data_IF_596287028932
#
_entry.id   IF_596287028932
#
_cell.length_a   1.000
_cell.length_b   1.000
_cell.length_c   1.000
_cell.angle_alpha   90.00
_cell.angle_beta   90.00
_cell.angle_gamma   90.00
#
_symmetry.space_group_name_H-M   'P 1'
#
loop_
_entity.id
_entity.type
_entity.pdbx_description
1 polymer ?
#
# COMPACT_ATOMS: atom_id res chain seq x y z
N UNK A 1 59.93 50.28 -1.85
CA UNK A 1 59.60 48.86 -1.72
C UNK A 1 58.08 48.53 -1.30
N UNK A 2 56.98 48.52 -2.16
CA UNK A 2 55.09 48.33 -1.97
C UNK A 2 55.61 46.54 -1.35
N UNK A 3 54.87 46.74 -0.38
CA UNK A 3 54.52 44.76 -0.09
C UNK A 3 52.62 45.29 -0.70
N UNK A 4 52.80 44.03 -1.35
CA UNK A 4 51.33 44.25 -1.84
C UNK A 4 50.70 43.00 -1.02
N UNK A 5 50.01 43.74 0.11
CA UNK A 5 49.15 42.52 1.02
C UNK A 5 47.87 41.88 0.66
N UNK A 6 48.49 40.71 0.38
CA UNK A 6 47.38 39.68 -0.35
C UNK A 6 46.42 39.43 0.74
N UNK A 7 44.68 39.95 0.33
CA UNK A 7 44.02 39.75 1.45
C UNK A 7 43.82 38.18 1.17
N UNK A 8 43.88 36.95 1.31
CA UNK A 8 43.32 36.13 1.75
C UNK A 8 42.23 36.19 1.81
N UNK A 9 41.18 35.45 1.47
CA UNK A 9 39.59 35.75 1.37
C UNK A 9 39.14 34.36 1.26
N UNK A 10 39.27 33.40 1.99
CA UNK A 10 39.44 31.93 2.24
C UNK A 10 37.99 31.02 1.75
N UNK A 11 36.37 32.21 1.72
CA UNK A 11 35.27 31.60 1.82
C UNK A 11 34.46 32.06 0.55
N UNK A 12 34.88 32.47 -0.50
CA UNK A 12 34.17 32.81 -1.88
C UNK A 12 33.73 31.72 -2.61
N UNK A 13 34.52 30.74 -2.80
CA UNK A 13 34.31 29.45 -3.06
C UNK A 13 33.04 28.80 -2.39
N UNK A 14 33.56 28.32 -1.15
CA UNK A 14 32.50 27.94 -0.23
C UNK A 14 30.99 28.21 -0.31
N UNK A 15 30.68 29.72 -0.77
CA UNK A 15 29.57 30.34 -0.79
C UNK A 15 29.12 29.90 -2.49
N UNK A 16 29.87 29.53 -3.20
CA UNK A 16 29.16 29.06 -4.79
C UNK A 16 28.71 27.83 -4.21
N UNK A 17 29.15 27.09 -3.28
CA UNK A 17 28.91 25.51 -3.50
C UNK A 17 27.70 25.31 -2.53
N UNK A 18 27.19 26.60 -1.93
CA UNK A 18 26.14 26.17 -1.34
C UNK A 18 24.64 26.14 -1.96
N UNK A 19 24.55 26.71 -2.50
CA UNK A 19 23.22 26.62 -3.75
C UNK A 19 23.10 25.20 -4.11
N UNK A 20 24.57 24.12 -4.80
CA UNK A 20 24.55 23.12 -5.34
C UNK A 20 24.30 22.27 -3.72
N UNK A 21 24.65 22.19 -2.77
CA UNK A 21 24.84 21.48 -1.94
C UNK A 21 23.72 21.59 -1.40
N UNK A 22 22.61 22.38 -1.37
CA UNK A 22 21.29 22.53 -0.89
C UNK A 22 20.65 21.55 -1.52
N UNK A 23 20.86 22.05 -2.99
CA UNK A 23 19.79 20.96 -4.06
C UNK A 23 20.27 19.61 -4.10
N UNK A 24 21.32 19.54 -3.77
CA UNK A 24 21.82 17.94 -3.45
C UNK A 24 21.07 17.03 -2.06
N UNK A 25 20.67 17.98 -1.09
CA UNK A 25 20.72 17.11 0.01
C UNK A 25 18.92 17.61 0.25
N UNK A 26 18.64 18.40 -1.07
CA UNK A 26 16.68 18.41 -0.71
C UNK A 26 16.25 16.99 -2.41
N UNK A 27 17.53 16.71 -3.00
CA UNK A 27 17.24 15.65 -3.89
C UNK A 27 17.58 14.13 -2.93
N UNK A 28 18.19 13.74 -2.20
CA UNK A 28 18.34 12.86 -1.45
C UNK A 28 16.91 13.04 -0.70
N UNK A 29 16.63 14.16 0.01
CA UNK A 29 15.36 14.15 1.01
C UNK A 29 14.11 13.58 0.26
N UNK A 30 14.09 14.38 -1.07
CA UNK A 30 12.78 13.89 -2.06
C UNK A 30 13.25 12.24 -2.47
N UNK A 31 14.19 11.58 -2.39
CA UNK A 31 14.79 10.38 -2.99
C UNK A 31 13.67 9.58 -2.00
N UNK A 32 14.43 9.65 -0.62
CA UNK A 32 14.13 8.96 0.75
C UNK A 32 12.07 9.03 0.93
N UNK A 33 11.70 10.03 0.79
CA UNK A 33 10.17 10.31 1.23
C UNK A 33 9.64 9.52 -0.42
N UNK A 34 10.05 9.68 -1.24
CA UNK A 34 9.67 8.87 -2.52
C UNK A 34 9.69 7.39 -1.99
N UNK A 35 11.00 7.35 -1.49
CA UNK A 35 10.95 5.17 -1.71
C UNK A 35 10.42 5.14 -0.25
N UNK A 36 9.80 5.94 0.68
CA UNK A 36 8.64 5.31 1.58
C UNK A 36 7.78 5.36 1.37
N UNK A 37 6.76 6.41 0.44
CA UNK A 37 5.48 6.35 -0.02
C UNK A 37 5.58 5.18 -0.89
N UNK A 38 6.34 5.02 -1.82
CA UNK A 38 6.18 3.94 -2.50
C UNK A 38 6.17 2.59 -1.91
N UNK A 39 7.43 2.01 -0.72
CA UNK A 39 6.87 1.23 -0.19
C UNK A 39 5.80 1.03 0.81
N UNK A 40 5.47 2.25 1.26
CA UNK A 40 3.82 1.91 2.08
C UNK A 40 2.83 1.64 1.43
N UNK A 41 2.74 2.26 -0.33
CA UNK A 41 1.68 1.79 -1.01
C UNK A 41 1.38 0.94 -1.41
N UNK A 42 3.22 -0.26 -1.88
CA UNK A 42 2.79 -1.44 -2.03
C UNK A 42 2.70 -2.38 -0.87
N UNK A 43 3.03 -1.92 0.25
CA UNK A 43 2.34 -2.59 1.88
C UNK A 43 1.26 -2.77 1.99
N UNK A 44 0.43 -1.66 1.36
CA UNK A 44 -1.02 -2.12 1.50
C UNK A 44 -1.58 -2.31 0.36
N UNK A 45 -0.80 -2.63 -0.72
CA UNK A 45 -1.73 -2.99 -1.65
C UNK A 45 -1.50 -4.77 -1.70
N UNK A 46 -0.42 -5.24 -0.67
CA UNK A 46 -0.41 -6.25 -0.50
C UNK A 46 -1.42 -6.92 0.70
N UNK A 47 -1.79 -5.76 1.38
CA UNK A 47 -2.71 -6.24 2.80
C UNK A 47 -4.24 -6.25 1.85
N UNK A 48 -4.31 -5.61 0.87
CA UNK A 48 -6.06 -5.75 0.46
C UNK A 48 -6.01 -7.48 -0.74
N UNK A 49 -4.66 -7.42 -1.13
CA UNK A 49 -4.59 -8.57 -1.88
C UNK A 49 -4.84 -9.91 -0.57
N UNK A 50 -4.18 -9.97 0.14
CA UNK A 50 -4.24 -10.83 1.50
C UNK A 50 -5.85 -10.79 1.79
N UNK A 51 -6.02 -9.94 2.08
CA UNK A 51 -7.74 -9.89 2.81
C UNK A 51 -8.94 -10.13 1.58
N UNK A 52 -8.90 -10.15 0.37
CA UNK A 52 -9.30 -10.52 -0.42
C UNK A 52 -9.18 -12.23 -1.07
N UNK A 53 -8.00 -12.55 -0.65
CA UNK A 53 -7.53 -13.83 -0.52
C UNK A 53 -8.42 -14.60 0.38
N UNK A 54 -8.65 -14.20 1.34
CA UNK A 54 -8.93 -15.11 2.71
C UNK A 54 -10.82 -14.67 2.64
N UNK A 55 -11.09 -13.48 2.64
CA UNK A 55 -12.55 -13.60 2.49
C UNK A 55 -13.22 -14.37 1.61
N UNK A 56 -12.62 -14.42 0.53
CA UNK A 56 -12.90 -15.38 -0.74
C UNK A 56 -12.91 -16.70 -0.17
N UNK A 57 -11.93 -17.20 0.27
CA UNK A 57 -11.24 -18.48 0.95
C UNK A 57 -12.90 -18.61 1.87
N UNK A 58 -13.25 -17.91 2.74
CA UNK A 58 -14.21 -17.91 3.88
C UNK A 58 -15.64 -18.28 2.65
N UNK A 59 -15.93 -17.18 1.67
CA UNK A 59 -17.13 -17.59 0.72
C UNK A 59 -17.14 -18.55 0.32
N UNK A 60 -16.02 -19.33 -0.39
CA UNK A 60 -16.14 -20.54 -0.90
C UNK A 60 -16.14 -21.85 -0.78
N UNK A 61 -15.99 -21.74 0.87
CA UNK A 61 -16.19 -22.87 1.96
C UNK A 61 -17.48 -22.37 3.04
N UNK A 62 -17.41 -21.35 2.95
CA UNK A 62 -19.01 -20.76 3.65
C UNK A 62 -19.78 -22.40 4.37
N UNK A 63 -20.65 -22.82 3.35
CA UNK A 63 -21.47 -24.42 3.64
C UNK A 63 -20.64 -25.54 4.51
N UNK A 64 -19.25 -25.34 4.46
CA UNK A 64 -18.52 -26.67 5.05
C UNK A 64 -18.77 -26.15 6.93
N UNK A 65 -18.45 -25.04 6.72
CA UNK A 65 -17.69 -24.16 7.62
C UNK A 65 -18.85 -24.20 8.43
N UNK A 66 -20.51 -23.51 7.94
CA UNK A 66 -21.48 -23.25 8.64
C UNK A 66 -21.91 -24.81 9.01
N UNK A 67 -21.52 -25.83 8.29
CA UNK A 67 -22.06 -27.58 8.52
C UNK A 67 -21.25 -27.95 9.83
N UNK A 68 -19.84 -27.10 9.96
CA UNK A 68 -19.78 -27.89 10.92
C UNK A 68 -19.84 -27.09 12.10
N UNK A 69 -19.44 -25.94 12.25
CA UNK A 69 -20.68 -24.90 13.54
C UNK A 69 -21.65 -25.53 14.17
N UNK A 70 -23.14 -25.80 12.97
CA UNK A 70 -24.17 -26.27 13.78
C UNK A 70 -24.35 -27.13 13.58
N UNK A 71 -23.76 -28.39 12.81
CA UNK A 71 -24.00 -29.70 13.22
C UNK A 71 -24.99 -30.37 12.62
N UNK A 72 -25.57 -31.51 12.18
CA UNK A 72 -26.32 -32.23 11.20
C UNK A 72 -27.81 -31.99 11.82
N UNK A 73 -27.74 -31.47 12.93
CA UNK A 73 -28.80 -31.28 13.39
C UNK A 73 -30.29 -30.27 13.00
N UNK A 74 -29.07 -29.45 12.26
CA UNK A 74 -30.20 -28.18 11.28
C UNK A 74 -30.95 -28.95 10.07
N UNK A 75 -31.67 -28.75 9.92
CA UNK A 75 -32.52 -29.12 8.37
C UNK A 75 -32.22 -28.45 7.27
N UNK A 76 -31.55 -28.89 5.85
CA UNK A 76 -31.48 -28.38 5.13
C UNK A 76 -31.64 -27.22 4.60
N UNK A 77 -32.76 -26.74 4.43
CA UNK A 77 -33.72 -26.26 4.19
C UNK A 77 -33.32 -24.33 4.96
N UNK A 78 -32.34 -25.02 6.36
CA UNK A 78 -32.53 -23.62 7.20
C UNK A 78 -30.99 -23.45 7.01
N UNK A 79 -30.36 -24.77 7.23
CA UNK A 79 -28.91 -24.62 6.48
C UNK A 79 -28.73 -23.46 5.62
N UNK A 80 -29.85 -24.12 4.15
CA UNK A 80 -29.08 -23.15 2.92
C UNK A 80 -29.62 -21.18 3.11
N UNK A 81 -30.55 -21.19 4.42
CA UNK A 81 -31.34 -19.81 4.73
C UNK A 81 -29.98 -19.38 5.69
N UNK A 82 -29.09 -19.55 6.43
CA UNK A 82 -27.80 -19.47 7.28
C UNK A 82 -26.88 -18.53 6.54
N UNK A 83 -26.37 -19.95 5.41
CA UNK A 83 -24.73 -19.65 4.41
C UNK A 83 -25.58 -18.27 3.71
N UNK A 84 -26.55 -18.30 3.14
CA UNK A 84 -26.87 -17.17 2.54
C UNK A 84 -27.04 -16.26 3.18
N UNK A 85 -27.71 -16.18 4.50
CA UNK A 85 -27.33 -14.69 5.02
C UNK A 85 -26.04 -14.14 5.61
N UNK A 86 -25.30 -15.35 5.63
CA UNK A 86 -24.09 -15.28 6.18
C UNK A 86 -22.98 -14.85 4.84
N UNK A 87 -23.18 -15.58 3.92
CA UNK A 87 -22.70 -15.12 2.23
C UNK A 87 -22.97 -13.94 1.94
N UNK A 88 -23.89 -13.01 2.24
CA UNK A 88 -24.33 -11.54 1.94
C UNK A 88 -23.05 -10.39 2.33
N UNK A 89 -22.53 -10.27 3.73
CA UNK A 89 -21.88 -9.63 3.94
C UNK A 89 -20.39 -10.35 3.74
N UNK A 90 -20.16 -11.03 3.22
CA UNK A 90 -18.81 -11.56 2.91
C UNK A 90 -18.50 -11.03 0.90
N UNK A 91 -19.75 -11.31 0.93
CA UNK A 91 -19.63 -10.63 -0.79
C UNK A 91 -19.48 -8.95 -1.11
N UNK A 92 -20.23 -8.31 -0.31
CA UNK A 92 -20.28 -7.33 -0.24
C UNK A 92 -18.74 -6.76 0.35
N UNK A 93 -18.31 -7.28 1.20
CA UNK A 93 -16.60 -6.97 1.62
C UNK A 93 -15.89 -6.97 0.70
N UNK A 94 -16.11 -8.73 0.15
CA UNK A 94 -15.44 -8.93 -1.20
C UNK A 94 -15.64 -7.72 -2.60
N UNK A 95 -16.58 -7.34 -2.68
CA UNK A 95 -16.75 -6.54 -3.11
C UNK A 95 -15.60 -4.75 -2.98
N UNK A 96 -15.89 -4.40 -1.47
CA UNK A 96 -15.37 -3.10 -1.33
C UNK A 96 -13.74 -3.45 -1.29
N UNK A 97 -13.32 -4.77 -1.02
CA UNK A 97 -11.97 -5.13 -1.20
C UNK A 97 -11.59 -4.93 -2.61
N UNK A 98 -12.14 -5.06 -3.41
CA UNK A 98 -11.88 -5.12 -5.00
C UNK A 98 -12.29 -3.76 -5.43
N UNK A 99 -13.20 -2.74 -4.74
CA UNK A 99 -13.03 -1.67 -5.35
C UNK A 99 -11.86 -0.78 -4.51
N UNK A 100 -11.68 -0.91 -3.02
CA UNK A 100 -9.87 -0.43 -2.62
C UNK A 100 -8.95 -0.56 -3.34
N UNK A 101 -8.42 -1.98 -3.81
CA UNK A 101 -7.75 -2.57 -4.95
C UNK A 101 -7.72 -1.43 -5.99
N UNK A 102 -9.21 -1.34 -6.79
CA UNK A 102 -9.64 -0.64 -8.05
C UNK A 102 -8.59 1.13 -7.94
N UNK A 103 -9.12 1.46 -6.80
CA UNK A 103 -8.86 2.86 -6.59
C UNK A 103 -7.45 3.10 -5.94
N UNK A 104 -6.71 1.92 -5.67
CA UNK A 104 -5.38 1.82 -4.95
C UNK A 104 -4.50 1.96 -6.73
N UNK A 105 -4.81 0.76 -7.56
CA UNK A 105 -4.30 1.01 -8.69
C UNK A 105 -4.32 1.99 -9.53
N UNK A 106 -5.68 2.79 -9.95
CA UNK A 106 -5.85 4.16 -10.32
C UNK A 106 -4.89 5.18 -9.68
N UNK A 107 -5.02 5.41 -8.37
CA UNK A 107 -4.11 5.97 -8.38
C UNK A 107 -2.52 6.07 -8.26
N UNK A 108 -2.32 5.12 -8.08
CA UNK A 108 -0.78 4.26 -8.32
C UNK A 108 -0.27 3.77 -9.51
N UNK A 109 -0.46 4.03 -10.75
CA UNK A 109 -0.67 3.14 -12.01
C UNK A 109 0.67 1.95 -12.38
N UNK A 110 1.58 2.32 -11.27
CA UNK A 110 2.59 1.74 -11.20
C UNK A 110 2.96 0.53 -10.31
N UNK A 111 1.62 0.66 -9.61
CA UNK A 111 1.87 -0.76 -8.48
C UNK A 111 1.37 -1.52 -10.06
N UNK A 112 0.41 -1.30 -10.75
CA UNK A 112 -0.13 -2.53 -11.69
C UNK A 112 0.51 -2.54 -12.98
N UNK A 113 1.66 -2.32 -12.96
CA UNK A 113 2.67 -2.26 -14.19
C UNK A 113 3.99 -3.46 -13.43
N UNK A 114 4.30 -2.91 -12.05
CA UNK A 114 5.21 -3.84 -12.00
C UNK A 114 4.51 -5.23 -10.92
N UNK A 115 3.12 -5.41 -10.65
CA UNK A 115 2.52 -6.31 -10.49
C UNK A 115 2.22 -7.47 -11.67
N UNK A 116 2.18 -7.26 -12.35
CA UNK A 116 1.60 -7.83 -13.67
C UNK A 116 2.45 -8.71 -13.56
#
# INVERSE_FOLDING_TARGET
MQSQVQTYFPNRDLLNYLPSLILAILSVVVAIFSYFYVKGVFKKADEIEENIFIVKGWADNLEYIVYMQRGPYVSQPLLDKIVEKERKPLEAELESLKMERQFLLDRVPLLGVLKK
#
